data_IF_277222126311
#
_entry.id   IF_277222126311
#
_cell.length_a   1.000
_cell.length_b   1.000
_cell.length_c   1.000
_cell.angle_alpha   90.00
_cell.angle_beta   90.00
_cell.angle_gamma   90.00
#
_symmetry.space_group_name_H-M   'P 1'
#
loop_
_entity.id
_entity.type
_entity.pdbx_description
1 polymer ?
#
# COMPACT_ATOMS: atom_id res chain seq x y z
N UNK A 1 -1.15 24.88 1.72
CA UNK A 1 -0.27 25.82 1.07
C UNK A 1 0.77 24.67 0.78
N UNK A 2 2.09 24.70 -0.65
CA UNK A 2 2.61 23.59 -0.86
C UNK A 2 3.54 23.44 0.30
N UNK A 3 3.97 22.02 0.73
CA UNK A 3 5.29 21.47 1.62
C UNK A 3 6.13 22.44 1.31
N UNK A 4 7.11 22.52 1.99
CA UNK A 4 8.30 23.08 2.17
C UNK A 4 9.08 21.89 1.43
N UNK A 5 9.51 22.01 -0.13
CA UNK A 5 10.26 21.20 -0.47
C UNK A 5 11.57 20.97 -0.08
N UNK A 6 12.01 20.22 0.47
CA UNK A 6 13.55 20.57 0.70
C UNK A 6 14.07 19.73 -0.28
N UNK A 7 14.81 20.65 -1.15
CA UNK A 7 15.34 20.58 -2.54
C UNK A 7 16.72 19.52 -2.40
N UNK A 8 17.18 19.66 -0.96
CA UNK A 8 18.67 18.82 -0.80
C UNK A 8 18.54 18.29 0.70
N UNK A 9 18.48 16.66 1.06
CA UNK A 9 18.70 16.34 2.11
C UNK A 9 19.70 15.21 2.23
N UNK A 10 20.64 14.87 3.36
CA UNK A 10 21.91 14.03 3.42
C UNK A 10 20.85 12.93 4.23
N UNK A 11 19.80 13.08 4.85
CA UNK A 11 19.09 12.24 5.46
C UNK A 11 20.07 11.85 7.08
N UNK A 12 20.88 12.20 7.26
CA UNK A 12 22.03 12.11 8.62
C UNK A 12 21.43 11.38 9.60
N UNK A 13 20.12 12.05 10.36
CA UNK A 13 18.98 11.88 11.40
C UNK A 13 17.99 11.29 10.85
N UNK A 14 17.49 10.22 11.33
CA UNK A 14 15.98 9.30 11.27
C UNK A 14 15.06 9.35 12.71
N UNK A 15 13.96 9.79 12.58
CA UNK A 15 13.01 9.46 13.67
C UNK A 15 12.94 8.91 13.88
N UNK A 16 12.44 8.07 15.31
CA UNK A 16 12.21 6.70 15.40
C UNK A 16 10.38 7.03 16.29
N UNK A 17 10.28 8.67 16.70
CA UNK A 17 9.11 8.68 16.91
C UNK A 17 8.34 9.57 15.60
N UNK A 18 7.05 9.29 16.42
CA UNK A 18 5.84 10.10 15.13
C UNK A 18 6.23 11.40 15.31
N UNK A 19 5.59 12.06 13.79
CA UNK A 19 5.52 13.49 13.94
C UNK A 19 5.59 14.53 15.08
N UNK A 20 5.70 16.08 15.07
CA UNK A 20 5.02 16.71 15.85
C UNK A 20 3.67 16.85 15.43
N UNK A 21 3.13 16.98 14.84
CA UNK A 21 1.65 16.84 14.07
C UNK A 21 0.60 15.26 14.67
N UNK A 22 1.59 14.32 14.92
CA UNK A 22 0.60 13.87 16.04
C UNK A 22 0.17 14.52 17.22
N UNK A 23 0.71 14.93 18.31
CA UNK A 23 0.35 16.03 18.76
C UNK A 23 -0.59 16.61 19.26
N UNK A 24 -0.71 17.42 17.54
CA UNK A 24 -2.07 18.34 17.31
C UNK A 24 -3.04 17.91 17.05
N UNK A 25 -3.01 16.65 16.43
CA UNK A 25 -4.08 15.68 16.12
C UNK A 25 -4.58 14.77 16.96
N UNK A 26 -3.98 15.17 18.49
CA UNK A 26 -4.53 13.66 19.67
C UNK A 26 -4.34 12.45 19.32
N UNK A 27 -3.48 12.16 18.16
CA UNK A 27 -2.94 10.48 18.28
C UNK A 27 -1.76 10.35 19.28
N UNK A 28 -2.29 9.51 20.08
CA UNK A 28 -0.67 9.01 20.95
C UNK A 28 -1.31 7.39 20.97
N UNK A 29 0.60 7.48 20.22
CA UNK A 29 0.83 5.76 20.03
C UNK A 29 0.41 4.81 21.04
N UNK A 30 0.67 4.03 21.22
CA UNK A 30 0.28 2.82 22.28
C UNK A 30 1.69 2.95 23.07
N UNK A 31 1.85 2.51 24.46
CA UNK A 31 3.41 2.17 25.20
C UNK A 31 3.61 0.77 24.98
N UNK A 32 4.89 0.72 25.04
CA UNK A 32 5.57 -0.18 24.80
C UNK A 32 4.72 -1.84 25.23
N UNK A 33 4.28 -1.41 26.16
CA UNK A 33 3.60 -2.75 27.25
C UNK A 33 2.14 -3.43 26.43
N UNK A 34 1.33 -2.34 25.78
CA UNK A 34 0.17 -2.17 25.02
C UNK A 34 0.60 -2.44 23.80
N UNK A 35 1.87 -2.51 23.28
CA UNK A 35 2.16 -2.97 22.27
C UNK A 35 2.62 -4.17 21.97
N UNK A 36 3.05 -4.82 23.06
CA UNK A 36 3.32 -6.25 23.41
C UNK A 36 2.72 -6.96 23.86
N UNK A 37 1.43 -6.57 24.07
CA UNK A 37 0.40 -7.48 24.82
C UNK A 37 -0.53 -7.60 23.17
N UNK A 38 -0.48 -6.54 22.86
CA UNK A 38 -1.18 -6.59 21.04
C UNK A 38 -0.43 -7.74 20.05
N UNK A 39 0.80 -8.25 20.19
CA UNK A 39 0.96 -9.13 19.66
C UNK A 39 0.56 -10.87 19.97
N UNK A 40 0.05 -10.92 21.08
CA UNK A 40 0.16 -12.28 21.66
C UNK A 40 -1.51 -12.68 21.41
N UNK A 41 -1.35 -13.53 21.81
CA UNK A 41 -3.05 -14.03 22.36
C UNK A 41 -3.05 -15.34 23.01
N UNK A 42 -4.17 -15.70 23.45
CA UNK A 42 -4.14 -16.39 25.14
C UNK A 42 -3.83 -17.73 24.57
N UNK A 43 -3.96 -17.97 23.45
CA UNK A 43 -4.18 -19.62 23.17
C UNK A 43 -3.30 -19.77 21.54
N UNK A 44 -2.30 -18.90 21.24
CA UNK A 44 -1.90 -18.78 20.26
C UNK A 44 -0.58 -18.42 20.53
N UNK A 45 0.57 -19.99 20.48
CA UNK A 45 2.23 -19.19 20.37
C UNK A 45 2.89 -19.43 19.57
N UNK A 46 3.92 -18.85 18.88
CA UNK A 46 4.63 -19.02 17.83
C UNK A 46 5.61 -19.41 18.39
N UNK A 47 6.80 -20.68 17.30
CA UNK A 47 7.77 -20.87 17.58
C UNK A 47 9.15 -20.23 17.94
N UNK A 48 9.78 -20.24 18.59
CA UNK A 48 11.03 -19.29 19.14
C UNK A 48 11.55 -18.67 18.13
N UNK A 49 11.55 -18.94 16.81
CA UNK A 49 12.43 -18.08 15.61
C UNK A 49 11.38 -17.33 15.57
N UNK A 50 9.91 -17.44 15.26
CA UNK A 50 9.21 -16.52 14.95
C UNK A 50 8.96 -15.30 15.82
N UNK A 51 9.26 -15.99 17.47
CA UNK A 51 9.14 -14.90 18.60
C UNK A 51 10.18 -13.69 18.05
N UNK A 52 11.60 -14.25 18.13
CA UNK A 52 12.46 -13.48 17.64
C UNK A 52 12.17 -12.33 16.75
N UNK A 53 11.40 -12.59 15.67
CA UNK A 53 11.17 -12.24 14.40
C UNK A 53 9.74 -10.74 14.74
N UNK A 54 8.92 -11.08 15.60
CA UNK A 54 8.04 -9.94 16.25
C UNK A 54 8.26 -9.64 17.34
N UNK A 55 9.55 -9.49 18.27
CA UNK A 55 9.98 -8.80 18.98
C UNK A 55 9.87 -6.71 18.37
N UNK A 56 9.85 -6.05 19.53
CA UNK A 56 9.46 -5.31 19.11
C UNK A 56 10.75 -4.44 18.72
N UNK A 57 11.36 -3.83 17.82
CA UNK A 57 12.42 -2.99 17.72
C UNK A 57 11.85 -1.80 16.86
N UNK A 58 11.80 -0.45 17.47
CA UNK A 58 11.34 0.54 17.20
C UNK A 58 12.26 0.98 15.98
N UNK A 59 13.53 0.53 15.88
CA UNK A 59 14.59 0.89 15.07
C UNK A 59 14.56 0.39 13.68
N UNK A 60 13.60 -0.80 13.57
CA UNK A 60 13.26 -1.37 12.65
C UNK A 60 12.02 -0.90 11.95
N UNK A 61 10.87 -1.04 13.27
CA UNK A 61 9.27 -0.15 13.16
C UNK A 61 9.42 0.89 14.17
N UNK A 62 9.22 2.02 13.06
CA UNK A 62 9.43 3.62 13.74
C UNK A 62 8.07 3.87 14.28
N UNK A 63 7.37 4.65 15.22
CA UNK A 63 6.07 4.73 15.09
C UNK A 63 5.38 5.62 13.78
N UNK A 64 4.27 5.50 13.63
CA UNK A 64 3.60 5.99 12.89
C UNK A 64 3.88 7.59 12.30
N UNK A 65 4.15 7.65 11.29
CA UNK A 65 4.36 8.79 10.84
C UNK A 65 3.14 9.58 10.45
N UNK A 66 2.66 10.68 10.99
CA UNK A 66 1.49 11.83 10.79
C UNK A 66 1.88 13.03 10.66
N UNK A 67 1.63 13.48 9.07
CA UNK A 67 1.50 15.03 8.94
C UNK A 67 0.18 15.54 8.82
N UNK A 68 0.06 17.04 8.57
CA UNK A 68 -1.15 17.78 8.43
C UNK A 68 -1.98 16.80 6.91
N UNK A 69 -3.10 16.32 7.16
CA UNK A 69 -3.86 15.80 5.98
C UNK A 69 -3.85 14.07 6.01
N UNK A 70 -2.95 13.65 6.90
CA UNK A 70 -2.20 12.38 7.14
C UNK A 70 -3.77 11.37 7.81
N UNK A 71 -4.27 10.43 7.05
CA UNK A 71 -5.39 9.67 7.43
C UNK A 71 -5.35 9.38 9.01
N UNK A 72 -4.46 8.95 9.70
CA UNK A 72 -4.77 9.01 11.16
C UNK A 72 -4.35 10.37 11.42
N UNK A 73 -4.28 11.21 11.21
CA UNK A 73 -4.07 12.65 11.68
C UNK A 73 -5.83 13.08 11.37
N UNK A 74 -6.54 12.79 10.80
CA UNK A 74 -7.59 13.04 9.99
C UNK A 74 -9.14 12.59 11.01
N UNK A 75 -8.60 11.17 11.39
CA UNK A 75 -9.87 10.18 11.73
C UNK A 75 -8.75 9.31 12.17
N UNK A 76 -8.20 9.30 13.77
CA UNK A 76 -7.78 8.19 14.68
C UNK A 76 -8.40 6.78 14.61
N UNK A 77 -8.47 6.12 14.15
CA UNK A 77 -8.30 4.63 14.11
C UNK A 77 -8.36 4.37 15.23
N UNK A 78 -9.51 3.07 15.50
CA UNK A 78 -9.01 2.51 16.72
C UNK A 78 -8.42 1.04 16.68
N UNK A 79 -7.11 0.71 17.60
CA UNK A 79 -6.35 -0.51 17.40
C UNK A 79 -6.78 -1.45 17.17
N UNK A 80 -6.36 -2.35 16.17
CA UNK A 80 -6.76 -4.08 16.07
C UNK A 80 -5.43 -4.88 16.94
N UNK A 81 -5.16 -5.40 17.56
CA UNK A 81 -4.71 -6.56 18.23
C UNK A 81 -5.00 -7.67 17.11
N UNK A 82 -3.48 -8.56 18.17
CA UNK A 82 -3.73 -9.88 17.29
C UNK A 82 -5.13 -10.56 17.75
N UNK A 83 -5.59 -10.37 19.12
CA UNK A 83 -6.62 -11.13 19.43
C UNK A 83 -7.18 -10.71 19.24
N UNK A 84 -7.74 -9.84 19.11
CA UNK A 84 -9.07 -8.87 18.39
C UNK A 84 -9.35 -9.22 17.26
N UNK A 85 -7.97 -9.29 16.51
CA UNK A 85 -8.32 -9.82 15.18
C UNK A 85 -8.69 -11.51 14.79
N UNK A 86 -8.28 -12.47 15.73
CA UNK A 86 -8.42 -13.64 15.97
C UNK A 86 -10.16 -13.80 16.00
N UNK A 87 -10.63 -13.15 17.23
CA UNK A 87 -11.94 -13.16 17.42
C UNK A 87 -12.61 -12.36 16.59
N UNK A 88 -12.58 -11.64 15.61
CA UNK A 88 -13.50 -10.76 14.50
C UNK A 88 -14.20 -11.84 13.83
N UNK A 89 -15.43 -11.55 13.91
CA UNK A 89 -16.63 -12.26 13.24
C UNK A 89 -16.73 -12.36 11.98
N UNK A 90 -16.70 -11.44 11.14
CA UNK A 90 -16.60 -10.67 10.04
C UNK A 90 -15.12 -11.60 9.18
N UNK A 91 -14.27 -12.36 9.81
CA UNK A 91 -12.97 -12.51 9.67
C UNK A 91 -12.90 -13.83 8.62
N UNK A 92 -12.64 -13.79 7.61
CA UNK A 92 -12.74 -15.77 7.04
C UNK A 92 -11.73 -16.28 7.10
N UNK A 93 -12.02 -17.35 7.66
CA UNK A 93 -10.60 -18.28 8.15
C UNK A 93 -9.84 -19.01 6.94
N UNK A 94 -8.67 -19.03 7.08
CA UNK A 94 -7.98 -20.12 5.44
C UNK A 94 -8.03 -21.39 6.26
N UNK A 95 -8.67 -22.08 5.33
CA UNK A 95 -8.98 -23.62 5.44
C UNK A 95 -8.06 -24.41 3.99
N UNK A 96 -8.06 -25.64 4.24
CA UNK A 96 -7.25 -26.62 3.48
C UNK A 96 -8.36 -26.43 1.54
N UNK A 97 -9.73 -26.02 2.22
CA UNK A 97 -10.93 -25.85 1.01
C UNK A 97 -10.75 -25.03 0.27
N UNK A 98 -10.17 -23.51 0.49
CA UNK A 98 -10.36 -21.97 0.78
C UNK A 98 -8.92 -21.57 1.10
N UNK A 99 -7.88 -21.35 0.44
CA UNK A 99 -6.36 -20.91 0.73
C UNK A 99 -6.01 -20.36 -0.58
N UNK A 100 -6.87 -20.76 -1.91
CA UNK A 100 -5.74 -19.84 -2.85
C UNK A 100 -6.05 -18.26 -3.12
N UNK A 101 -5.11 -17.11 -3.33
CA UNK A 101 -4.94 -16.14 -3.74
C UNK A 101 -5.26 -16.22 -5.24
N UNK A 102 -6.16 -15.33 -5.84
CA UNK A 102 -6.32 -15.43 -7.14
C UNK A 102 -6.16 -13.74 -7.40
N UNK A 103 -5.43 -14.03 -8.49
CA UNK A 103 -4.72 -12.19 -9.29
C UNK A 103 -5.72 -12.18 -10.60
N UNK A 104 -6.35 -11.08 -10.89
CA UNK A 104 -6.87 -11.00 -12.47
C UNK A 104 -6.43 -9.78 -13.05
N UNK A 105 -5.57 -10.31 -13.95
CA UNK A 105 -5.26 -8.95 -14.88
C UNK A 105 -6.32 -7.85 -15.05
N UNK A 106 -5.14 -7.01 -15.63
CA UNK A 106 -6.47 -5.92 -16.03
C UNK A 106 -7.24 -6.27 -17.43
N UNK A 107 -8.27 -5.94 -17.36
CA UNK A 107 -9.69 -6.44 -18.43
C UNK A 107 -9.01 -6.17 -19.58
N UNK A 108 -9.01 -7.13 -20.71
CA UNK A 108 -8.72 -6.85 -22.09
C UNK A 108 -9.93 -5.81 -22.33
N UNK A 109 -9.57 -5.01 -24.09
CA UNK A 109 -10.53 -4.05 -24.78
C UNK A 109 -10.76 -4.78 -25.60
N UNK A 110 -12.40 -4.28 -26.06
CA UNK A 110 -12.79 -4.74 -27.15
C UNK A 110 -12.80 -3.55 -28.51
N UNK A 111 -12.48 -4.39 -29.76
CA UNK A 111 -12.44 -3.24 -30.92
C UNK A 111 -13.81 -2.30 -30.54
N UNK A 112 -15.09 -2.52 -30.43
CA UNK A 112 -15.99 -1.47 -30.44
C UNK A 112 -15.86 -0.60 -29.09
N UNK A 113 -14.68 -0.90 -28.16
CA UNK A 113 -14.65 0.16 -27.29
C UNK A 113 -13.07 1.16 -27.28
N UNK A 114 -12.38 0.68 -27.97
CA UNK A 114 -10.90 0.66 -28.71
C UNK A 114 -10.63 2.15 -27.76
N UNK A 115 -11.22 3.57 -27.89
CA UNK A 115 -11.21 4.78 -27.50
C UNK A 115 -10.49 4.46 -25.66
N UNK A 116 -10.63 3.40 -24.93
CA UNK A 116 -10.72 3.27 -23.51
C UNK A 116 -9.42 2.87 -23.59
N UNK A 117 -8.36 2.10 -24.71
CA UNK A 117 -7.00 2.10 -24.22
C UNK A 117 -6.32 3.20 -23.86
N UNK A 118 -6.93 4.19 -24.87
CA UNK A 118 -6.32 5.78 -24.72
C UNK A 118 -6.36 6.38 -22.86
N UNK A 119 -7.19 5.42 -22.24
CA UNK A 119 -7.41 5.91 -20.67
C UNK A 119 -5.95 5.22 -19.55
N UNK A 120 -5.42 4.02 -20.10
CA UNK A 120 -4.70 3.56 -19.63
C UNK A 120 -2.80 4.57 -19.18
N UNK A 121 -3.06 5.18 -20.55
CA UNK A 121 -1.61 6.46 -20.78
C UNK A 121 -2.32 7.47 -19.94
N UNK A 122 -1.80 8.19 -18.93
CA UNK A 122 -1.98 9.97 -18.55
C UNK A 122 -1.47 10.79 -19.96
N UNK A 123 -2.22 11.95 -19.87
CA UNK A 123 -1.98 13.02 -20.47
C UNK A 123 -0.96 13.89 -20.49
N UNK A 124 0.32 13.37 -20.30
CA UNK A 124 1.50 14.01 -19.90
C UNK A 124 2.40 14.20 -21.86
N UNK A 125 2.96 15.44 -21.56
CA UNK A 125 3.92 16.06 -23.05
C UNK A 125 5.19 15.48 -22.76
N UNK A 126 5.88 14.83 -23.30
CA UNK A 126 7.29 14.30 -23.56
C UNK A 126 8.16 13.63 -22.11
N UNK A 127 7.47 12.63 -21.48
CA UNK A 127 8.71 11.82 -21.03
C UNK A 127 9.23 10.49 -21.48
N UNK A 128 10.14 10.37 -21.35
CA UNK A 128 10.64 8.77 -21.71
C UNK A 128 9.59 7.41 -21.23
N UNK A 129 9.40 6.65 -22.40
CA UNK A 129 9.10 5.39 -21.96
C UNK A 129 9.39 4.88 -21.22
N UNK A 130 8.67 4.60 -19.65
CA UNK A 130 8.73 3.80 -18.16
C UNK A 130 7.65 2.73 -19.00
N UNK A 131 7.98 1.56 -18.48
CA UNK A 131 7.69 0.38 -18.37
C UNK A 131 6.58 -0.01 -17.55
N UNK A 132 4.95 -0.07 -17.65
CA UNK A 132 4.13 -0.33 -16.73
C UNK A 132 4.47 -1.60 -15.99
N UNK A 133 4.05 -1.57 -14.34
CA UNK A 133 4.05 -2.98 -13.92
C UNK A 133 3.43 -4.02 -14.81
N UNK A 134 3.62 -5.37 -14.46
CA UNK A 134 3.30 -6.79 -15.22
C UNK A 134 2.36 -6.98 -13.97
N UNK A 135 1.50 -7.56 -14.41
CA UNK A 135 0.19 -8.42 -13.39
C UNK A 135 1.38 -9.57 -12.79
N UNK A 136 2.26 -10.04 -13.68
CA UNK A 136 2.94 -10.91 -12.74
C UNK A 136 4.26 -11.22 -12.02
N UNK A 137 4.76 -9.66 -11.88
CA UNK A 137 5.33 -9.00 -11.20
C UNK A 137 4.50 -9.21 -10.09
N UNK A 138 3.65 -8.22 -9.80
CA UNK A 138 2.99 -8.03 -9.10
C UNK A 138 2.26 -9.47 -8.00
N UNK A 139 2.11 -10.64 -8.99
CA UNK A 139 1.83 -11.71 -8.49
C UNK A 139 2.28 -12.44 -7.44
N UNK A 140 4.14 -12.01 -8.27
CA UNK A 140 5.15 -13.00 -7.88
C UNK A 140 5.90 -12.37 -6.63
N UNK A 141 5.59 -10.87 -6.11
CA UNK A 141 5.27 -10.00 -4.94
C UNK A 141 4.66 -10.52 -3.89
N UNK A 142 3.26 -11.08 -4.23
CA UNK A 142 2.03 -11.49 -3.32
C UNK A 142 2.64 -12.68 -2.98
N UNK A 143 3.00 -13.81 -3.76
CA UNK A 143 3.26 -14.90 -3.10
C UNK A 143 4.88 -14.95 -2.27
N UNK A 144 5.42 -13.90 -2.48
CA UNK A 144 6.69 -14.11 -1.10
C UNK A 144 5.45 -12.94 -0.02
N UNK A 145 4.75 -12.04 0.11
CA UNK A 145 4.66 -11.29 0.88
C UNK A 145 3.31 -12.10 1.39
N UNK A 146 2.41 -13.04 0.90
CA UNK A 146 1.47 -13.57 2.05
C UNK A 146 2.40 -15.41 1.61
N UNK A 147 3.93 -15.26 1.84
CA UNK A 147 4.32 -16.69 1.67
C UNK A 147 3.37 -17.78 2.85
N UNK A 148 3.52 -18.98 2.01
CA UNK A 148 2.60 -20.07 2.54
C UNK A 148 1.30 -20.16 1.66
N UNK A 149 0.75 -19.59 0.62
CA UNK A 149 -0.16 -19.28 0.42
C UNK A 149 -0.13 -19.55 -1.04
N UNK A 150 -0.72 -20.59 -1.58
CA UNK A 150 -1.22 -20.77 -3.45
C UNK A 150 -1.18 -19.28 -4.17
N UNK A 151 -0.72 -18.67 -4.51
CA UNK A 151 -1.30 -17.37 -5.75
C UNK A 151 -1.37 -17.72 -6.93
N UNK A 152 -2.28 -17.64 -7.61
CA UNK A 152 -2.56 -17.88 -8.99
C UNK A 152 -2.90 -16.55 -9.82
N UNK A 153 -2.38 -16.60 -10.81
CA UNK A 153 -2.89 -16.02 -11.96
C UNK A 153 -3.87 -16.34 -12.87
N UNK A 154 -5.31 -15.49 -12.96
CA UNK A 154 -6.31 -16.07 -13.87
C UNK A 154 -5.98 -15.62 -15.04
N UNK A 155 -6.47 -16.53 -16.10
CA UNK A 155 -6.72 -15.76 -17.44
C UNK A 155 -6.46 -14.44 -18.14
N UNK A 156 -5.66 -14.07 -19.02
CA UNK A 156 -6.09 -12.35 -19.51
C UNK A 156 -7.08 -12.06 -19.72
N UNK A 157 -8.01 -12.92 -20.53
CA UNK A 157 -9.51 -13.54 -21.51
C UNK A 157 -10.37 -13.51 -19.86
N UNK A 158 -10.24 -13.48 -18.85
CA UNK A 158 -11.01 -13.59 -18.07
C UNK A 158 -12.40 -11.95 -17.92
N UNK A 159 -12.06 -11.46 -17.98
CA UNK A 159 -12.05 -9.86 -17.77
C UNK A 159 -12.33 -9.12 -19.51
N UNK A 160 -13.38 -8.84 -19.88
CA UNK A 160 -12.77 -7.68 -21.18
C UNK A 160 -13.92 -6.46 -21.56
N UNK A 161 -13.44 -5.45 -21.21
CA UNK A 161 -14.78 -4.44 -21.62
C UNK A 161 -14.92 -4.62 -22.94
N UNK A 162 -16.38 -4.44 -22.83
CA UNK A 162 -17.28 -4.68 -24.07
C UNK A 162 -18.21 -3.63 -24.50
N UNK A 163 -18.85 -3.01 -25.51
CA UNK A 163 -20.17 -2.20 -25.61
C UNK A 163 -21.11 -2.42 -24.67
N UNK A 164 -21.70 -1.25 -23.28
CA UNK A 164 -22.88 -1.89 -23.10
C UNK A 164 -24.12 -1.05 -23.63
N UNK A 165 -24.94 -2.33 -24.28
CA UNK A 165 -26.27 -1.93 -24.97
C UNK A 165 -27.69 -1.37 -24.00
N UNK A 166 -27.19 -0.36 -24.09
CA UNK A 166 -28.94 -0.15 -23.53
C UNK A 166 -30.00 0.29 -24.31
N UNK A 167 -31.24 -0.97 -23.82
CA UNK A 167 -32.73 -0.76 -24.86
C UNK A 167 -33.12 0.85 -25.53
N UNK A 168 -33.06 1.24 -26.31
CA UNK A 168 -33.04 2.55 -26.81
C UNK A 168 -34.17 3.10 -25.86
N UNK A 169 -33.96 4.10 -25.05
CA UNK A 169 -34.91 5.03 -24.58
C UNK A 169 -34.47 6.55 -24.34
N UNK A 170 -35.36 6.95 -24.78
CA UNK A 170 -35.29 8.65 -25.05
C UNK A 170 -34.13 9.40 -25.03
N UNK A 171 -33.55 10.78 -25.45
CA UNK A 171 -32.22 11.95 -25.32
C UNK A 171 -32.25 12.23 -23.77
N UNK A 172 -31.33 10.83 -23.00
CA UNK A 172 -30.97 11.73 -21.84
C UNK A 172 -29.98 12.61 -21.91
N UNK A 173 -30.23 13.84 -20.75
CA UNK A 173 -29.23 15.03 -20.75
C UNK A 173 -28.00 14.61 -21.01
N UNK A 174 -27.26 14.95 -21.67
CA UNK A 174 -25.25 14.25 -21.53
C UNK A 174 -24.70 14.98 -20.73
N UNK A 175 -25.40 14.06 -19.56
CA UNK A 175 -24.27 13.94 -18.11
C UNK A 175 -22.85 13.06 -18.92
N UNK A 176 -21.49 13.47 -18.43
CA UNK A 176 -20.39 12.61 -19.34
C UNK A 176 -20.23 11.75 -18.41
N UNK A 177 -21.03 10.53 -18.16
CA UNK A 177 -21.33 9.35 -17.35
C UNK A 177 -21.34 8.81 -18.62
N UNK A 178 -20.66 7.51 -18.52
CA UNK A 178 -20.94 6.66 -19.98
C UNK A 178 -21.18 5.20 -19.36
N UNK A 179 -21.28 3.94 -19.82
CA UNK A 179 -21.89 2.70 -19.61
C UNK A 179 -20.47 1.89 -20.09
N UNK A 180 -19.89 0.71 -19.61
CA UNK A 180 -19.02 -0.48 -20.32
C UNK A 180 -19.60 -1.06 -20.04
N UNK A 181 -19.87 -2.59 -20.55
CA UNK A 181 -19.96 -3.95 -20.01
C UNK A 181 -18.38 -4.26 -20.06
N UNK A 182 -18.25 -5.20 -18.67
CA UNK A 182 -17.01 -6.25 -18.02
C UNK A 182 -17.61 -7.42 -18.10
N UNK A 183 -17.57 -7.94 -19.53
CA UNK A 183 -17.96 -9.52 -19.73
C UNK A 183 -16.89 -10.48 -18.86
N UNK A 184 -17.18 -10.97 -18.46
CA UNK A 184 -17.08 -12.45 -17.36
C UNK A 184 -17.41 -13.75 -18.18
N UNK A 185 -16.71 -14.75 -18.82
CA UNK A 185 -17.57 -15.89 -19.27
C UNK A 185 -18.66 -15.32 -20.12
N UNK A 186 -20.17 -15.95 -19.40
CA UNK A 186 -21.17 -15.72 -20.51
C UNK A 186 -22.17 -14.47 -19.80
N UNK A 187 -21.44 -13.94 -18.34
CA UNK A 187 -22.05 -12.86 -17.62
C UNK A 187 -21.25 -11.25 -18.51
N UNK A 188 -22.44 -10.83 -18.26
CA UNK A 188 -21.80 -9.31 -18.36
C UNK A 188 -21.83 -8.03 -17.33
N UNK A 189 -21.39 -7.21 -16.63
CA UNK A 189 -22.27 -6.17 -15.75
C UNK A 189 -21.80 -5.00 -16.61
N UNK A 190 -23.06 -3.90 -15.58
CA UNK A 190 -22.29 -2.46 -16.20
C UNK A 190 -21.33 -2.14 -15.78
N UNK A 191 -20.45 -1.32 -15.66
CA UNK A 191 -20.03 -0.72 -15.06
C UNK A 191 -19.38 1.03 -15.99
N UNK A 192 -19.63 1.84 -14.75
CA UNK A 192 -19.57 3.03 -14.66
C UNK A 192 -18.55 3.72 -15.07
N UNK A 193 -18.89 4.67 -16.16
CA UNK A 193 -17.33 5.34 -16.36
C UNK A 193 -17.55 6.45 -16.44
N UNK A 194 -16.23 7.42 -16.44
CA UNK A 194 -16.17 8.97 -17.17
C UNK A 194 -14.82 9.59 -18.03
N UNK A 195 -15.77 10.33 -18.87
CA UNK A 195 -14.78 10.76 -19.41
C UNK A 195 -14.25 12.00 -18.98
N UNK A 196 -12.98 12.86 -18.36
CA UNK A 196 -12.15 13.96 -17.82
C UNK A 196 -12.10 14.72 -18.84
N UNK A 197 -12.08 16.19 -18.88
CA UNK A 197 -11.98 17.16 -19.65
C UNK A 197 -10.70 17.49 -19.08
N UNK A 198 -10.88 17.56 -18.19
CA UNK A 198 -9.59 18.06 -17.08
C UNK A 198 -8.63 17.54 -15.93
N UNK A 199 -8.95 16.26 -15.92
CA UNK A 199 -7.77 15.27 -15.31
C UNK A 199 -6.57 14.88 -16.33
N UNK A 200 -5.88 14.11 -15.50
CA UNK A 200 -4.62 13.87 -15.82
C UNK A 200 -4.83 12.19 -16.66
N UNK A 201 -5.91 12.04 -16.59
CA UNK A 201 -6.23 10.52 -17.36
C UNK A 201 -7.71 11.13 -18.20
N UNK A 202 -7.73 10.33 -19.42
CA UNK A 202 -8.76 10.45 -20.39
C UNK A 202 -9.69 10.55 -19.84
N UNK A 203 -9.94 9.42 -19.17
CA UNK A 203 -10.99 8.57 -18.62
C UNK A 203 -11.21 7.90 -16.66
N UNK A 204 -12.13 7.75 -16.24
CA UNK A 204 -11.76 6.82 -15.29
C UNK A 204 -12.95 5.55 -15.23
N UNK A 205 -13.22 4.31 -14.84
CA UNK A 205 -13.82 3.63 -14.40
C UNK A 205 -13.96 3.66 -12.85
N UNK A 206 -15.41 3.33 -12.54
CA UNK A 206 -15.66 2.85 -11.65
C UNK A 206 -15.06 1.75 -10.78
N UNK A 207 -14.89 2.01 -9.37
CA UNK A 207 -14.18 0.58 -8.46
C UNK A 207 -15.12 0.00 -7.91
N UNK A 208 -16.49 0.45 -7.40
CA UNK A 208 -17.72 -0.50 -6.81
C UNK A 208 -17.88 -1.50 -7.77
N UNK A 209 -18.25 -0.74 -9.39
CA UNK A 209 -18.68 -2.10 -9.86
C UNK A 209 -17.69 -3.27 -10.68
N UNK A 210 -16.81 -3.01 -9.97
CA UNK A 210 -15.36 -3.90 -10.30
C UNK A 210 -14.99 -4.75 -9.02
N UNK A 211 -15.52 -4.28 -8.14
CA UNK A 211 -15.67 -4.93 -6.70
C UNK A 211 -16.91 -6.07 -7.41
N UNK A 212 -17.73 -5.12 -7.45
CA UNK A 212 -19.22 -6.22 -7.68
C UNK A 212 -19.23 -7.55 -8.71
N UNK A 213 -17.96 -7.20 -9.70
CA UNK A 213 -17.66 -8.35 -10.66
C UNK A 213 -16.78 -9.08 -10.02
N UNK A 214 -16.05 -8.59 -9.57
CA UNK A 214 -14.82 -9.26 -8.19
C UNK A 214 -15.36 -10.63 -7.24
N UNK A 215 -16.59 -10.34 -7.00
CA UNK A 215 -17.37 -10.72 -6.07
C UNK A 215 -18.40 -12.20 -6.86
N UNK A 216 -18.98 -11.83 -8.28
CA UNK A 216 -19.38 -12.93 -8.78
C UNK A 216 -18.45 -13.61 -9.70
N UNK A 217 -16.91 -13.21 -9.87
CA UNK A 217 -16.35 -14.56 -10.79
C UNK A 217 -15.41 -15.16 -9.51
N UNK A 218 -15.75 -14.68 -8.51
CA UNK A 218 -14.47 -15.29 -6.90
C UNK A 218 -14.76 -17.00 -6.89
N UNK A 219 -13.58 -17.43 -6.87
CA UNK A 219 -13.51 -19.04 -7.47
C UNK A 219 -13.99 -20.19 -6.03
N UNK A 220 -14.89 -20.92 -5.97
CA UNK A 220 -15.12 -21.42 -4.43
C UNK A 220 -13.99 -22.24 -3.20
N UNK A 221 -12.79 -22.01 -4.26
CA UNK A 221 -11.20 -22.19 -3.87
C UNK A 221 -10.85 -21.11 -3.20
N UNK A 222 -10.92 -20.27 -3.49
CA UNK A 222 -10.34 -19.05 -3.58
C UNK A 222 -10.23 -18.32 -2.28
N UNK A 223 -9.38 -17.96 -1.47
CA UNK A 223 -8.98 -17.48 -0.19
C UNK A 223 -9.57 -15.99 -0.19
N UNK A 224 -9.29 -15.29 -1.06
CA UNK A 224 -9.35 -14.21 -1.93
C UNK A 224 -9.41 -13.82 -3.32
N UNK A 225 -9.50 -12.96 -4.09
CA UNK A 225 -9.31 -12.17 -5.34
C UNK A 225 -8.80 -11.17 -5.47
N UNK A 226 -8.01 -10.44 -6.34
CA UNK A 226 -7.56 -9.05 -6.69
C UNK A 226 -7.63 -9.17 -7.77
N UNK A 227 -8.40 -8.26 -8.43
CA UNK A 227 -7.98 -7.42 -9.83
C UNK A 227 -7.02 -6.46 -10.06
N UNK A 228 -6.05 -6.16 -10.93
CA UNK A 228 -5.49 -5.01 -11.20
C UNK A 228 -5.75 -4.89 -12.19
N UNK A 229 -6.08 -3.57 -12.17
CA UNK A 229 -6.34 -2.33 -13.49
C UNK A 229 -5.58 -1.51 -14.08
N UNK A 230 -5.33 -0.98 -15.00
CA UNK A 230 -4.40 -0.03 -15.34
C UNK A 230 -5.25 1.11 -15.56
N UNK A 231 -6.64 1.33 -15.47
CA UNK A 231 -7.30 2.10 -15.98
C UNK A 231 -7.15 3.74 -13.93
N UNK A 232 -7.48 4.49 -14.19
CA UNK A 232 -7.50 5.50 -13.63
C UNK A 232 -9.22 5.23 -12.58
N UNK A 233 -9.54 5.21 -11.32
CA UNK A 233 -10.47 4.53 -10.90
C UNK A 233 -11.29 5.54 -9.65
N UNK A 234 -12.33 5.66 -9.43
CA UNK A 234 -13.70 6.35 -8.77
C UNK A 234 -14.69 5.67 -8.23
N UNK A 235 -15.03 5.73 -7.17
CA UNK A 235 -15.86 5.43 -6.17
C UNK A 235 -17.64 6.71 -6.37
N UNK A 236 -17.42 7.11 -6.13
CA UNK A 236 -18.36 8.45 -5.91
C UNK A 236 -17.96 9.92 -6.76
N UNK A 237 -18.72 10.77 -7.04
CA UNK A 237 -19.25 11.62 -7.94
C UNK A 237 -18.45 12.92 -7.28
N UNK A 238 -17.56 12.80 -5.82
CA UNK A 238 -16.74 13.64 -5.07
C UNK A 238 -15.79 13.88 -5.03
N UNK A 239 -15.19 12.09 -5.45
CA UNK A 239 -14.00 11.51 -5.17
C UNK A 239 -12.68 12.16 -6.86
N UNK A 240 -11.66 12.97 -6.42
CA UNK A 240 -11.07 12.71 -7.93
C UNK A 240 -10.26 11.67 -8.10
N UNK A 241 -9.75 10.66 -7.42
CA UNK A 241 -9.23 9.35 -7.52
C UNK A 241 -9.60 8.42 -6.12
N UNK A 242 -9.58 6.92 -6.83
CA UNK A 242 -9.41 5.99 -5.54
C UNK A 242 -8.13 5.22 -6.04
N UNK A 243 -6.72 4.83 -5.47
CA UNK A 243 -5.89 3.58 -6.20
C UNK A 243 -6.27 2.24 -5.77
N UNK A 244 -7.31 2.14 -4.92
CA UNK A 244 -7.38 0.67 -4.53
C UNK A 244 -8.57 0.65 -3.30
N UNK A 245 -9.10 -0.29 -3.06
CA UNK A 245 -10.34 -0.58 -2.20
C UNK A 245 -10.37 -2.19 -2.00
N UNK A 246 -10.46 -2.53 -0.83
CA UNK A 246 -11.52 -3.60 -0.78
C UNK A 246 -12.53 -4.40 0.37
N UNK A 247 -13.31 -4.93 -0.53
CA UNK A 247 -14.49 -5.77 0.32
C UNK A 247 -13.91 -6.61 1.44
N UNK A 248 -13.40 -6.54 2.46
CA UNK A 248 -12.43 -7.51 3.13
C UNK A 248 -13.23 -8.65 3.38
N UNK A 249 -14.66 -8.64 3.60
CA UNK A 249 -15.86 -9.98 4.82
C UNK A 249 -16.45 -10.37 2.91
N UNK A 250 -16.06 -9.67 1.70
CA UNK A 250 -16.24 -10.44 0.69
C UNK A 250 -15.05 -11.34 0.16
N UNK A 251 -13.92 -10.66 0.51
CA UNK A 251 -12.87 -11.63 0.37
C UNK A 251 -12.17 -11.04 -1.27
N UNK A 252 -12.58 -9.92 -1.39
CA UNK A 252 -12.15 -9.17 -3.16
C UNK A 252 -11.82 -7.88 -3.02
N UNK A 253 -10.19 -8.02 -4.02
CA UNK A 253 -9.75 -6.03 -3.70
C UNK A 253 -9.89 -5.94 -5.42
N UNK A 254 -9.70 -4.41 -5.74
CA UNK A 254 -9.41 -4.30 -6.79
C UNK A 254 -8.16 -3.05 -6.55
N UNK A 255 -7.35 -3.34 -7.58
CA UNK A 255 -5.80 -2.10 -7.22
C UNK A 255 -5.74 -1.17 -8.69
N UNK A 256 -5.59 -0.02 -8.63
CA UNK A 256 -5.49 0.40 -10.13
C UNK A 256 -3.49 0.75 -9.80
N UNK A 257 -3.16 0.57 -11.21
CA UNK A 257 -1.71 0.95 -11.36
C UNK A 257 -1.54 2.17 -11.94
N UNK A 258 -2.78 3.15 -12.32
CA UNK A 258 -2.66 4.22 -13.04
C UNK A 258 -1.89 5.57 -12.33
N UNK A 259 -2.51 5.74 -11.01
CA UNK A 259 -2.27 6.72 -10.34
C UNK A 259 -0.26 7.00 -9.90
N UNK A 260 -0.10 5.63 -9.34
CA UNK A 260 1.49 4.97 -8.87
C UNK A 260 2.52 5.76 -10.40
N UNK A 261 2.00 5.71 -11.33
CA UNK A 261 2.97 5.83 -12.32
C UNK A 261 3.65 7.15 -12.04
N UNK A 262 5.08 7.18 -11.64
CA UNK A 262 5.89 7.95 -11.04
C UNK A 262 5.89 9.22 -12.12
N UNK A 263 5.87 9.36 -13.42
CA UNK A 263 5.75 10.60 -14.23
C UNK A 263 4.88 11.60 -13.56
N UNK A 264 3.44 11.24 -12.87
CA UNK A 264 2.64 11.88 -12.32
C UNK A 264 3.25 12.22 -10.71
N UNK A 265 3.99 12.23 -10.77
CA UNK A 265 5.19 12.61 -8.86
C UNK A 265 4.66 14.21 -9.13
N UNK A 266 5.25 15.10 -9.99
CA UNK A 266 5.03 16.19 -9.96
C UNK A 266 3.75 17.38 -9.98
N UNK A 267 2.87 16.04 -10.99
CA UNK A 267 1.29 16.51 -11.12
C UNK A 267 0.65 16.43 -10.10
N UNK A 268 0.96 15.95 -9.25
CA UNK A 268 -0.01 15.03 -7.60
C UNK A 268 1.21 15.24 -6.77
N UNK A 269 2.18 16.11 -6.79
CA UNK A 269 2.95 16.63 -5.51
C UNK A 269 3.57 15.21 -5.02
N UNK A 270 3.57 14.07 -5.41
CA UNK A 270 4.23 13.39 -5.10
C UNK A 270 5.56 13.35 -4.63
N UNK A 271 6.15 13.82 -3.36
CA UNK A 271 7.73 13.89 -2.95
C UNK A 271 8.51 12.54 -2.87
N UNK A 272 9.52 12.33 -3.53
CA UNK A 272 10.70 11.22 -3.32
C UNK A 272 11.32 11.26 -2.42
N UNK A 273 12.20 12.15 -2.06
CA UNK A 273 13.49 12.14 -1.46
C UNK A 273 13.60 11.81 -0.62
N UNK A 274 12.03 12.24 0.27
CA UNK A 274 11.53 11.41 1.70
C UNK A 274 10.19 10.89 1.50
N UNK A 275 10.49 9.67 0.29
CA UNK A 275 9.45 8.91 0.48
C UNK A 275 10.41 7.44 1.49
N UNK A 276 9.46 6.43 1.74
CA UNK A 276 10.15 5.28 2.56
C UNK A 276 11.29 5.14 1.82
N UNK A 277 12.32 4.53 2.35
CA UNK A 277 12.79 4.66 3.64
C UNK A 277 12.94 5.87 4.46
N UNK A 278 13.19 6.92 3.49
CA UNK A 278 13.38 8.40 4.09
C UNK A 278 12.76 9.39 4.66
N UNK A 279 11.34 8.57 4.44
CA UNK A 279 10.23 9.42 5.26
C UNK A 279 10.36 10.09 7.06
N UNK A 280 10.82 9.10 7.50
CA UNK A 280 11.30 9.67 9.33
C UNK A 280 12.75 10.32 9.56
N UNK A 281 13.00 11.24 7.96
CA UNK A 281 13.56 12.21 8.08
C UNK A 281 13.68 13.40 9.09
N UNK A 282 14.50 13.63 9.75
CA UNK A 282 14.00 14.53 10.98
C UNK A 282 13.82 15.92 10.35
N UNK A 283 14.90 16.46 9.81
CA UNK A 283 14.55 17.71 8.96
C UNK A 283 13.06 18.05 8.09
N UNK A 284 12.87 16.99 7.55
CA UNK A 284 11.35 17.22 6.76
C UNK A 284 10.55 16.69 7.23
N UNK A 285 10.07 15.75 8.69
CA UNK A 285 9.57 16.04 9.78
C UNK A 285 9.10 17.29 10.01
N UNK A 286 10.46 17.99 10.30
CA UNK A 286 10.02 19.07 11.61
C UNK A 286 9.54 19.98 10.81
N UNK A 287 10.05 20.34 9.01
CA UNK A 287 9.67 21.12 8.08
C UNK A 287 8.03 21.05 8.04
N UNK A 288 7.86 19.76 7.77
CA UNK A 288 5.89 20.04 7.41
C UNK A 288 5.05 19.75 8.25
N UNK A 289 5.70 19.42 9.76
CA UNK A 289 5.00 19.30 10.85
C UNK A 289 4.12 21.07 11.19
N UNK A 290 5.26 22.33 10.51
CA UNK A 290 4.72 23.40 10.61
C UNK A 290 3.73 23.78 9.42
N UNK A 291 3.47 22.95 8.81
CA UNK A 291 2.67 23.65 7.77
C UNK A 291 1.10 23.69 8.03
N UNK A 292 0.32 24.50 7.83
CA UNK A 292 -1.10 24.31 8.19
C UNK A 292 -2.00 24.00 7.35
N UNK A 293 -3.09 22.93 8.32
CA UNK A 293 -3.97 22.15 6.85
C UNK A 293 -5.05 23.00 6.28
N UNK A 294 -5.07 22.40 4.62
CA UNK A 294 -5.77 23.14 3.75
C UNK A 294 -7.20 22.14 4.06
N UNK A 295 -7.62 21.71 4.84
CA UNK A 295 -9.50 21.52 4.60
C UNK A 295 -10.17 22.14 5.99
N UNK A 296 -11.06 22.16 6.00
CA UNK A 296 -12.40 22.51 6.72
C UNK A 296 -12.09 22.47 8.51
N UNK A 297 -12.17 23.19 8.97
CA UNK A 297 -12.28 23.07 10.36
C UNK A 297 -13.60 22.41 11.38
N UNK A 298 -13.35 21.77 12.25
CA UNK A 298 -13.61 21.62 13.18
C UNK A 298 -13.26 22.27 14.62
N UNK A 299 -13.91 23.37 14.73
CA UNK A 299 -13.00 23.73 16.27
C UNK A 299 -12.92 23.24 17.39
N UNK A 300 -11.66 22.67 18.03
CA UNK A 300 -11.79 22.46 19.33
C UNK A 300 -10.54 23.52 19.95
N UNK A 301 -10.47 23.22 21.32
CA UNK A 301 -9.73 24.27 21.84
C UNK A 301 -8.34 24.41 22.47
N UNK A 302 -7.95 25.44 22.34
CA UNK A 302 -6.40 25.21 21.93
C UNK A 302 -5.26 24.24 23.53
N UNK A 303 -4.85 23.27 22.85
CA UNK A 303 -4.10 22.39 24.16
C UNK A 303 -2.56 22.80 24.62
N UNK A 304 -2.31 23.09 25.29
CA UNK A 304 -1.35 23.31 25.83
C UNK A 304 -0.05 22.25 25.51
N UNK A 305 1.12 22.45 25.11
CA UNK A 305 2.03 22.03 24.19
C UNK A 305 3.14 21.41 25.66
N UNK A 306 2.79 20.73 26.36
CA UNK A 306 4.24 20.23 27.16
C UNK A 306 5.27 19.09 26.79
N UNK A 307 5.85 19.34 26.65
CA UNK A 307 7.15 18.46 26.42
C UNK A 307 7.03 16.82 25.24
N UNK A 308 7.61 17.61 24.14
CA UNK A 308 8.04 15.92 22.92
C UNK A 308 9.10 15.79 23.50
N UNK A 309 9.39 14.60 24.22
CA UNK A 309 10.79 13.50 24.79
C UNK A 309 11.42 13.84 23.08
N UNK A 310 12.61 14.38 22.85
CA UNK A 310 13.62 14.36 21.76
C UNK A 310 14.45 13.12 21.69
N UNK A 311 13.70 12.55 21.24
CA UNK A 311 14.75 11.35 20.79
C UNK A 311 15.55 11.40 19.33
N UNK A 312 15.95 11.89 19.04
CA UNK A 312 17.06 12.02 18.19
C UNK A 312 18.57 11.63 18.40
N UNK A 313 18.37 10.54 17.55
CA UNK A 313 19.82 9.36 17.73
C UNK A 313 20.02 9.13 16.42
N UNK A 314 21.19 10.40 16.23
CA UNK A 314 22.23 10.22 14.95
C UNK A 314 23.08 8.67 14.93
N UNK A 315 23.45 8.05 16.19
CA UNK A 315 24.27 6.75 16.67
C UNK A 315 23.80 5.44 16.11
N UNK A 316 22.66 5.70 16.54
CA UNK A 316 21.88 4.14 16.86
C UNK A 316 22.21 3.01 14.60
N UNK A 317 22.61 1.82 15.14
CA UNK A 317 22.30 0.96 14.14
C UNK A 317 20.90 0.34 13.92
N UNK A 318 20.25 0.11 12.63
CA UNK A 318 19.64 -1.00 12.67
C UNK A 318 18.70 -0.88 11.46
N UNK A 319 18.00 -1.96 11.38
CA UNK A 319 17.10 -1.57 9.86
C UNK A 319 16.62 -0.80 9.08
N UNK A 320 16.16 0.42 9.48
CA UNK A 320 15.56 1.43 8.87
C UNK A 320 16.69 2.22 8.34
N UNK A 321 17.70 2.43 9.36
CA UNK A 321 18.82 3.40 9.29
C UNK A 321 20.01 2.41 8.07
N UNK A 322 19.91 1.63 8.27
CA UNK A 322 20.62 0.78 6.75
C UNK A 322 19.94 0.88 5.80
N UNK A 323 18.51 0.79 5.56
CA UNK A 323 17.70 1.18 4.70
C UNK A 323 17.92 2.40 3.95
N UNK A 324 17.74 3.40 4.46
CA UNK A 324 18.02 4.68 4.03
C UNK A 324 19.43 4.97 3.96
N UNK A 325 20.46 4.13 4.44
CA UNK A 325 22.30 4.31 4.28
C UNK A 325 22.34 3.96 2.96
N UNK A 326 21.37 2.61 2.62
CA UNK A 326 21.63 2.36 1.14
C UNK A 326 21.04 3.31 0.15
N UNK A 327 19.69 3.97 0.35
CA UNK A 327 18.46 4.54 -0.19
C UNK A 327 19.29 5.72 -0.51
N UNK A 328 20.27 6.58 -0.03
CA UNK A 328 20.97 7.43 -0.21
C UNK A 328 22.29 7.33 -0.81
N UNK A 329 22.77 5.98 -1.15
CA UNK A 329 23.61 5.82 -2.41
C UNK A 329 23.52 5.42 -3.58
N UNK A 330 22.08 5.08 -3.97
CA UNK A 330 21.78 4.81 -5.14
C UNK A 330 21.83 6.37 -6.06
N UNK A 331 21.66 6.20 -7.11
CA UNK A 331 21.83 7.57 -8.23
C UNK A 331 20.41 8.16 -8.33
N UNK A 332 20.08 9.35 -8.71
CA UNK A 332 19.17 9.96 -8.89
C UNK A 332 17.93 8.95 -9.81
N UNK A 333 16.69 8.96 -9.25
CA UNK A 333 15.47 7.95 -9.28
C UNK A 333 15.57 8.83 -11.18
N UNK A 334 15.62 9.75 -11.56
CA UNK A 334 15.53 10.40 -12.66
C UNK A 334 16.60 10.34 -14.10
N UNK A 335 17.53 9.53 -13.25
CA UNK A 335 18.66 9.12 -14.22
C UNK A 335 18.57 8.35 -15.09
N UNK A 336 17.30 7.18 -15.13
CA UNK A 336 17.34 6.03 -16.08
C UNK A 336 15.13 5.84 -16.20
N UNK A 337 14.65 5.23 -17.10
CA UNK A 337 13.23 4.89 -16.99
C UNK A 337 13.33 3.67 -16.09
N UNK A 338 14.06 2.48 -16.08
CA UNK A 338 14.09 1.58 -15.25
C UNK A 338 14.02 1.53 -13.61
N UNK A 339 14.62 2.55 -13.36
CA UNK A 339 14.36 2.99 -12.03
C UNK A 339 12.80 3.44 -11.49
N UNK A 340 12.75 4.37 -12.55
CA UNK A 340 11.55 5.32 -12.21
C UNK A 340 10.26 3.51 -12.59
N UNK A 341 10.41 2.66 -13.66
CA UNK A 341 9.76 1.18 -13.70
C UNK A 341 9.60 0.55 -12.73
N UNK A 342 10.62 0.35 -11.63
CA UNK A 342 10.66 -0.52 -10.85
C UNK A 342 10.14 0.23 -9.58
N UNK A 343 10.26 1.87 -9.60
CA UNK A 343 9.45 2.28 -8.13
C UNK A 343 8.13 2.01 -8.57
N UNK A 344 7.44 2.40 -9.68
CA UNK A 344 5.87 1.92 -10.05
C UNK A 344 5.61 0.66 -9.84
N UNK A 345 5.85 -0.15 -10.14
CA UNK A 345 5.98 -1.72 -9.56
C UNK A 345 5.89 -1.79 -7.73
N UNK A 346 6.86 -1.01 -7.37
CA UNK A 346 7.30 -1.27 -6.15
C UNK A 346 5.64 -0.53 -4.98
N UNK A 347 5.12 0.57 -5.45
CA UNK A 347 4.10 1.14 -5.25
C UNK A 347 2.72 0.41 -5.51
N UNK A 348 2.55 -0.26 -6.86
CA UNK A 348 1.15 -0.95 -6.69
C UNK A 348 1.17 -2.30 -5.95
N UNK A 349 3.01 -2.79 -5.82
CA UNK A 349 2.74 -4.04 -4.86
C UNK A 349 2.52 -3.72 -3.30
N UNK A 350 3.09 -2.86 -2.80
CA UNK A 350 2.75 -2.49 -1.59
C UNK A 350 0.67 -2.25 -1.34
N UNK A 351 0.40 -1.53 -2.50
CA UNK A 351 -0.65 -1.05 -2.49
C UNK A 351 -1.93 -2.45 -2.65
N UNK A 352 -1.28 -3.80 -3.43
CA UNK A 352 -1.83 -4.59 -3.40
C UNK A 352 -1.71 -5.65 -2.29
N UNK A 353 -0.44 -5.51 -1.72
CA UNK A 353 -0.51 -6.36 -0.03
C UNK A 353 -1.31 -5.61 0.65
N UNK A 354 -1.69 -4.28 0.29
CA UNK A 354 -2.61 -3.65 1.46
C UNK A 354 -3.65 -3.85 1.70
N UNK A 355 -4.41 -3.88 0.18
CA UNK A 355 -5.78 -4.21 0.03
C UNK A 355 -6.14 -5.66 0.24
N UNK A 356 -4.99 -6.69 -0.25
CA UNK A 356 -5.52 -7.92 0.36
C UNK A 356 -5.49 -8.42 1.95
N UNK A 357 -4.76 -7.63 2.20
CA UNK A 357 -4.56 -7.47 3.84
C UNK A 357 -6.10 -7.13 4.67
N UNK A 358 -6.78 -6.34 4.07
CA UNK A 358 -8.14 -6.06 4.06
C UNK A 358 -8.96 -7.36 3.95
N UNK A 359 -8.61 -8.33 2.94
CA UNK A 359 -9.37 -9.76 2.67
C UNK A 359 -8.83 -10.46 3.77
N UNK A 360 -7.81 -10.37 4.77
CA UNK A 360 -7.44 -11.34 5.35
C UNK A 360 -8.40 -10.50 7.05
N UNK A 361 -8.41 -10.06 7.08
CA UNK A 361 -9.55 -9.38 8.07
C UNK A 361 -8.70 -8.25 8.65
N UNK A 362 -7.54 -7.98 7.97
CA UNK A 362 -6.70 -6.70 9.01
C UNK A 362 -6.64 -5.40 8.79
N UNK A 363 -7.48 -4.65 9.19
CA UNK A 363 -8.07 -3.05 9.46
C UNK A 363 -6.28 -2.25 9.53
N UNK A 364 -6.78 -0.95 9.73
CA UNK A 364 -5.41 -0.30 9.66
C UNK A 364 -4.96 0.04 10.65
N UNK A 365 -3.46 -0.25 10.60
CA UNK A 365 -2.50 -0.05 11.65
C UNK A 365 -2.18 1.16 12.51
N UNK A 366 -2.42 1.25 13.60
CA UNK A 366 -1.72 2.35 14.28
C UNK A 366 -0.60 2.58 15.23
N UNK A 367 0.05 1.04 15.28
CA UNK A 367 0.47 0.67 16.08
C UNK A 367 2.08 1.19 16.00
N UNK A 368 2.64 1.14 14.49
CA UNK A 368 4.04 1.72 13.64
C UNK A 368 3.71 2.04 12.59
N UNK A 369 4.87 2.46 12.12
CA UNK A 369 5.10 2.12 10.45
C UNK A 369 4.83 1.04 10.15
N UNK A 370 3.70 0.98 8.75
CA UNK A 370 3.34 -0.47 8.81
C UNK A 370 2.83 -0.41 7.29
N UNK A 371 2.97 -1.33 6.59
CA UNK A 371 2.60 -1.53 5.40
C UNK A 371 0.59 -1.62 5.51
N UNK A 372 0.21 -1.83 6.18
CA UNK A 372 -1.38 -1.60 6.73
C UNK A 372 -1.36 -0.52 7.57
N UNK A 373 -1.21 0.88 7.36
CA UNK A 373 -1.50 2.17 7.84
C UNK A 373 -2.46 2.52 7.13
N UNK A 374 -3.18 3.64 7.46
CA UNK A 374 -4.18 4.04 6.38
C UNK A 374 -3.72 4.87 5.99
N UNK A 375 -4.27 5.54 4.79
CA UNK A 375 -3.36 5.83 3.73
C UNK A 375 -4.83 7.46 3.10
N UNK A 376 -4.81 8.24 3.30
CA UNK A 376 -5.65 9.13 2.48
C UNK A 376 -5.25 10.16 1.34
N UNK A 377 -3.97 9.80 1.05
CA UNK A 377 -3.29 10.23 -0.32
C UNK A 377 -2.35 9.86 -0.98
N UNK A 378 -1.91 9.57 -2.28
CA UNK A 378 -0.57 9.56 -2.94
C UNK A 378 0.84 9.98 -1.80
N UNK A 379 0.58 10.96 -1.46
CA UNK A 379 1.51 11.66 -0.99
C UNK A 379 1.84 10.95 0.15
N UNK A 380 0.76 10.46 1.27
CA UNK A 380 1.00 9.78 2.26
C UNK A 380 1.45 8.27 1.93
N UNK A 381 0.64 7.46 0.99
CA UNK A 381 1.22 6.27 0.65
C UNK A 381 2.55 6.44 -0.01
N UNK A 382 3.46 7.27 -0.96
CA UNK A 382 4.96 7.07 -0.92
C UNK A 382 5.98 7.05 0.41
N UNK A 383 5.29 7.68 1.26
CA UNK A 383 5.91 7.38 2.98
C UNK A 383 5.57 6.29 3.62
N UNK A 384 4.69 5.58 3.13
CA UNK A 384 4.63 4.00 4.13
C UNK A 384 5.76 2.72 3.43
N UNK A 385 5.59 2.19 4.49
CA UNK A 385 7.03 1.17 4.54
C UNK A 385 6.17 -0.41 3.67
N UNK A 386 7.13 -1.08 3.03
CA UNK A 386 6.39 -2.22 2.50
C UNK A 386 6.70 -3.27 3.15
N UNK A 387 7.11 -3.53 4.55
CA UNK A 387 7.24 -4.49 5.11
C UNK A 387 5.88 -4.68 6.73
N UNK A 388 5.24 -4.91 7.50
CA UNK A 388 4.03 -5.31 8.24
C UNK A 388 5.33 -5.21 9.62
N UNK A 389 4.62 -4.62 10.52
CA UNK A 389 4.83 -4.20 11.84
C UNK A 389 4.71 -5.95 12.20
N UNK A 390 5.41 -5.80 13.81
CA UNK A 390 5.12 -7.44 14.25
C UNK A 390 3.32 -7.90 14.60
N UNK A 391 2.94 -6.53 14.86
CA UNK A 391 1.51 -7.23 15.05
C UNK A 391 1.10 -7.75 14.02
N UNK A 392 1.15 -7.11 12.88
CA UNK A 392 0.25 -7.37 11.47
C UNK A 392 0.94 -9.15 10.84
N UNK A 393 2.62 -8.37 11.13
CA UNK A 393 2.69 -10.19 10.75
C UNK A 393 2.35 -10.79 11.88
N UNK A 394 2.28 -10.98 12.92
CA UNK A 394 1.85 -11.85 13.78
C UNK A 394 0.35 -12.72 12.71
N UNK A 395 -0.41 -11.58 12.77
CA UNK A 395 -2.05 -11.94 11.99
C UNK A 395 -1.40 -12.88 10.37
N UNK A 396 -0.46 -12.36 9.47
CA UNK A 396 -0.17 -12.77 8.42
C UNK A 396 0.24 -13.98 8.49
N UNK A 397 1.63 -14.28 9.41
CA UNK A 397 1.92 -15.62 9.86
C UNK A 397 0.80 -16.88 9.95
N UNK A 398 0.25 -16.28 11.36
CA UNK A 398 -0.96 -16.69 11.38
C UNK A 398 -2.05 -17.38 10.27
N UNK A 399 -2.11 -16.92 9.56
CA UNK A 399 -2.82 -16.54 8.51
C UNK A 399 -2.62 -17.79 7.60
N UNK A 400 -1.69 -17.60 6.97
CA UNK A 400 -1.02 -18.71 6.24
C UNK A 400 -0.20 -19.54 6.36
N UNK A 401 -0.20 -19.77 8.01
CA UNK A 401 0.41 -20.94 8.30
C UNK A 401 2.41 -20.87 8.23
N UNK A 402 2.99 -19.90 7.77
CA UNK A 402 4.19 -19.67 7.21
C UNK A 402 4.95 -19.54 8.66
N UNK A 403 6.52 -19.28 8.57
CA UNK A 403 7.02 -18.71 9.51
C UNK A 403 7.67 -17.15 8.91
N UNK A 404 7.45 -16.32 9.85
CA UNK A 404 8.22 -14.96 9.05
C UNK A 404 9.81 -15.35 8.26
N UNK A 405 10.59 -16.02 9.03
CA UNK A 405 11.61 -16.03 8.61
C UNK A 405 11.77 -16.61 6.74
N UNK A 406 10.92 -17.66 6.43
CA UNK A 406 10.24 -18.16 5.46
C UNK A 406 10.02 -17.25 4.58
N UNK A 407 8.82 -16.23 5.18
CA UNK A 407 8.55 -14.82 4.66
C UNK A 407 9.38 -13.92 4.12
N UNK A 408 9.88 -13.58 5.07
CA UNK A 408 11.46 -12.41 4.67
C UNK A 408 12.46 -13.15 3.70
N UNK A 409 12.90 -14.50 3.58
CA UNK A 409 13.65 -15.05 2.39
C UNK A 409 12.91 -14.63 1.35
N UNK A 410 11.45 -15.42 0.71
CA UNK A 410 10.69 -15.19 -0.03
C UNK A 410 11.33 -13.68 -0.54
N UNK A 411 10.70 -12.57 0.47
CA UNK A 411 10.78 -11.27 0.00
C UNK A 411 11.77 -10.81 -0.42
N UNK A 412 12.94 -11.42 0.38
CA UNK A 412 14.24 -10.79 -0.29
C UNK A 412 14.75 -11.40 -1.74
N UNK A 413 14.03 -12.36 -1.67
CA UNK A 413 14.20 -13.12 -3.18
C UNK A 413 13.50 -12.63 -3.96
N UNK A 414 12.58 -11.63 -4.20
CA UNK A 414 11.96 -10.87 -5.03
C UNK A 414 12.60 -9.81 -5.49
N UNK A 415 12.78 -8.90 -3.64
CA UNK A 415 13.95 -7.99 -3.87
C UNK A 415 15.01 -7.75 -4.74
N UNK A 416 15.92 -9.13 -4.70
CA UNK A 416 17.28 -9.37 -5.22
C UNK A 416 17.09 -9.94 -6.61
N UNK A 417 15.99 -9.50 -7.55
CA UNK A 417 15.98 -9.52 -8.46
C UNK A 417 16.98 -8.80 -9.49
N UNK A 418 17.49 -9.47 -11.02
CA UNK A 418 17.72 -8.56 -11.75
C UNK A 418 16.89 -7.82 -12.51
N UNK A 419 16.79 -6.20 -12.22
CA UNK A 419 16.78 -5.40 -12.09
C UNK A 419 15.30 -4.53 -11.08
N UNK A 420 16.01 -5.61 -9.99
CA UNK A 420 15.12 -4.75 -8.43
C UNK A 420 16.20 -4.78 -7.23
N UNK A 421 17.24 -5.05 -7.53
CA UNK A 421 18.08 -4.65 -6.26
C UNK A 421 18.81 -3.35 -6.00
N UNK A 422 19.14 -2.79 -7.28
CA UNK A 422 19.49 -1.16 -7.34
C UNK A 422 18.08 -0.42 -7.29
N UNK A 423 17.59 -0.65 -6.94
CA UNK A 423 16.53 0.58 -7.26
C UNK A 423 15.70 0.94 -6.29
N UNK A 424 14.98 2.08 -6.20
CA UNK A 424 14.56 3.00 -5.03
C UNK A 424 13.36 2.47 -3.89
N UNK A 425 12.78 1.31 -4.32
CA UNK A 425 11.55 0.85 -3.42
C UNK A 425 12.38 -0.74 -3.10
N UNK A 426 12.50 -1.81 -3.96
CA UNK A 426 13.18 -3.09 -3.59
C UNK A 426 14.58 -3.26 -3.00
N UNK A 427 15.87 -2.58 -3.34
CA UNK A 427 16.51 -1.99 -3.01
C UNK A 427 16.88 -1.90 -1.12
N UNK A 428 16.21 -0.75 -0.63
CA UNK A 428 16.58 -0.24 0.21
C UNK A 428 15.66 -1.19 1.53
N UNK A 429 14.36 -2.08 1.01
CA UNK A 429 13.78 -2.88 1.17
C UNK A 429 14.14 -4.65 1.34
N UNK A 430 15.48 -4.95 0.68
CA UNK A 430 16.29 -5.91 0.16
C UNK A 430 17.11 -5.52 1.82
N UNK A 431 17.40 -4.26 1.80
CA UNK A 431 18.44 -4.41 3.22
C UNK A 431 18.61 -4.16 4.41
N UNK A 432 16.65 -3.95 4.57
CA UNK A 432 15.77 -3.80 5.65
C UNK A 432 15.84 -4.96 6.03
N UNK A 433 15.36 -6.13 5.43
CA UNK A 433 15.51 -7.63 5.52
C UNK A 433 16.72 -8.26 5.95
N UNK A 434 17.46 -8.18 4.93
CA UNK A 434 18.93 -8.48 5.59
C UNK A 434 19.10 -8.07 7.13
N UNK A 435 19.24 -6.87 7.45
CA UNK A 435 19.23 -6.16 8.48
C UNK A 435 18.43 -6.98 9.99
N UNK A 436 16.82 -7.14 9.66
CA UNK A 436 15.98 -7.75 10.56
C UNK A 436 16.76 -9.32 10.66
N UNK A 437 17.23 -9.99 9.33
CA UNK A 437 17.49 -11.48 9.96
C UNK A 437 18.97 -11.70 10.35
N UNK A 438 19.66 -10.80 10.08
CA UNK A 438 20.80 -10.58 10.89
C UNK A 438 21.04 -10.46 12.35
N UNK A 439 19.91 -9.38 12.78
CA UNK A 439 19.88 -9.05 14.38
C UNK A 439 19.65 -10.42 15.06
N UNK A 440 18.78 -11.33 14.32
CA UNK A 440 18.48 -13.02 14.99
C UNK A 440 19.39 -13.42 15.25
N UNK A 441 20.05 -13.72 13.81
CA UNK A 441 20.82 -14.94 13.59
C UNK A 441 22.19 -14.60 15.09
N UNK A 442 22.62 -13.44 15.06
CA UNK A 442 23.84 -12.85 16.06
C UNK A 442 22.84 -12.85 17.66
N UNK A 443 21.55 -13.03 18.02
CA UNK A 443 20.89 -13.28 18.99
C UNK A 443 21.09 -14.42 19.45
N UNK A 444 20.84 -15.36 18.23
CA UNK A 444 20.92 -17.24 18.98
C UNK A 444 22.29 -17.70 18.87
N UNK A 445 23.10 -16.91 18.65
CA UNK A 445 24.78 -17.34 19.10
C UNK A 445 24.76 -16.66 20.59
N UNK A 446 24.14 -15.67 20.61
CA UNK A 446 24.65 -15.04 22.59
C UNK A 446 23.86 -15.85 23.83
N UNK A 447 22.62 -16.46 23.06
CA UNK A 447 21.57 -17.13 23.98
C UNK A 447 22.02 -18.95 23.90
#
# INVERSE_FOLDING_TARGET
MPQRSISKCDHTCVCLSSSPHAAVAGFRRQGQRQRLAAIKADHQSFPREDKLLLEEDDRAFPAPLLLPGDDLAGDPEDPQSFQEWLDEEDRNPVTEKQKTIYVVPSPQIDADVDFVGTWETPKCPDHESIKPPSTKDVQDYLTAFYHGLPVKMMPPSTLKFIPWKTPKKKPQKKTGLQYLGLKSGDECVRVRSRTLSNGVYRGQVNLDDLLDVAISILPKDAYALLIIVDFDLYEDDDDEFVCGRAYGGSRVAVVSSARYNPILDSIQDVERLHAWPASHCEKSMSACASAEPTAKRQKRPPVNSRGSQKNSFSELTGPVKDAVSFYRSLPEIDSSPSLLSALWLGRVCRTASHELGHCFGIGHCVYYACSMQGTASICEDARQPPYLCPVDLAKVICATSTSALERYRALLAICERPGNSGTHFFGPFATWIRSRLGQIENSAWVS
#
